data_IF_661557167697
#
_entry.id   IF_661557167697
#
_cell.length_a   1.000
_cell.length_b   1.000
_cell.length_c   1.000
_cell.angle_alpha   90.00
_cell.angle_beta   90.00
_cell.angle_gamma   90.00
#
_symmetry.space_group_name_H-M   'P 1'
#
loop_
_entity.id
_entity.type
_entity.pdbx_description
1 polymer ?
#
# COMPACT_ATOMS: atom_id res chain seq x y z
N UNK A 1 -28.91 6.42 -7.56
CA UNK A 1 -29.45 7.45 -6.55
C UNK A 1 -29.02 8.95 -7.10
N UNK A 2 -29.81 9.44 -6.93
CA UNK A 2 -29.52 11.00 -7.72
C UNK A 2 -28.72 11.44 -6.84
N UNK A 3 -27.61 12.24 -6.83
CA UNK A 3 -26.82 12.80 -6.08
C UNK A 3 -27.18 14.35 -6.18
N UNK A 4 -27.81 14.42 -5.06
CA UNK A 4 -28.24 16.13 -5.27
C UNK A 4 -26.76 17.15 -5.09
N UNK A 5 -26.71 18.00 -5.58
CA UNK A 5 -25.83 19.01 -5.77
C UNK A 5 -25.79 20.14 -4.84
N UNK A 6 -25.32 20.00 -3.47
CA UNK A 6 -25.24 20.81 -2.80
C UNK A 6 -24.28 21.56 -2.59
N UNK A 7 -23.93 22.75 -3.08
CA UNK A 7 -22.81 23.57 -3.01
C UNK A 7 -22.47 23.44 -1.50
N UNK A 8 -21.06 22.70 -1.29
CA UNK A 8 -20.40 22.97 0.06
C UNK A 8 -20.09 24.60 -0.20
N UNK A 9 -20.52 25.37 0.56
CA UNK A 9 -20.64 26.16 1.16
C UNK A 9 -19.35 26.34 1.98
N UNK A 10 -18.11 26.56 1.30
CA UNK A 10 -16.85 26.69 2.27
C UNK A 10 -16.94 27.71 3.02
N UNK A 11 -17.34 27.55 4.32
CA UNK A 11 -16.45 28.71 5.39
C UNK A 11 -15.55 28.60 5.93
N UNK A 12 -14.58 28.58 5.00
CA UNK A 12 -13.18 29.03 5.63
C UNK A 12 -13.30 29.50 7.15
N UNK A 13 -13.28 28.42 8.09
CA UNK A 13 -12.74 29.07 9.49
C UNK A 13 -10.97 29.33 9.28
N UNK A 14 -11.02 30.69 10.00
CA UNK A 14 -9.17 30.63 9.60
C UNK A 14 -8.48 30.35 10.66
N UNK A 15 -7.85 29.21 9.81
CA UNK A 15 -7.01 28.51 10.39
C UNK A 15 -5.55 29.08 11.25
N UNK A 16 -5.92 29.58 12.48
CA UNK A 16 -5.46 30.02 13.69
C UNK A 16 -3.97 29.37 13.82
N UNK A 17 -4.03 28.40 13.68
CA UNK A 17 -2.91 26.79 13.66
C UNK A 17 -3.05 26.13 12.76
N UNK A 18 -1.93 26.19 11.40
CA UNK A 18 -2.20 24.91 10.85
C UNK A 18 -1.17 23.55 11.37
N UNK A 19 -0.28 23.73 12.11
CA UNK A 19 0.42 22.66 13.03
C UNK A 19 -0.22 22.45 14.26
N UNK A 20 -1.31 21.98 13.95
CA UNK A 20 -2.00 21.11 15.50
C UNK A 20 -2.28 19.61 14.67
N UNK A 21 -1.90 19.24 14.21
CA UNK A 21 -1.63 17.89 13.72
C UNK A 21 -1.13 16.65 14.66
N UNK A 22 -2.39 16.29 15.69
CA UNK A 22 -1.77 15.46 16.84
C UNK A 22 -1.68 14.30 15.94
N UNK A 23 -0.03 13.44 16.12
CA UNK A 23 -0.28 12.04 15.94
C UNK A 23 0.73 11.51 16.53
N UNK A 24 0.51 10.09 16.82
CA UNK A 24 1.75 9.56 17.50
C UNK A 24 3.51 9.91 17.09
N UNK A 25 4.15 10.13 17.74
CA UNK A 25 5.47 10.06 18.10
C UNK A 25 6.16 9.24 16.92
N UNK A 26 5.55 7.81 17.01
CA UNK A 26 5.92 6.82 16.17
C UNK A 26 5.82 6.97 14.29
N UNK A 27 4.79 7.74 14.02
CA UNK A 27 4.51 7.98 12.64
C UNK A 27 5.74 8.93 12.20
N UNK A 28 6.01 9.98 12.94
CA UNK A 28 7.01 10.90 12.54
C UNK A 28 8.38 10.53 12.38
N UNK A 29 9.05 10.00 11.80
CA UNK A 29 11.03 9.77 11.74
C UNK A 29 11.61 10.26 10.71
N UNK A 30 12.24 10.91 10.87
CA UNK A 30 13.78 10.60 10.16
C UNK A 30 14.86 10.03 9.33
N UNK A 31 15.30 9.76 8.52
CA UNK A 31 16.03 8.79 7.45
C UNK A 31 17.01 8.06 8.60
N UNK A 32 17.47 8.81 9.40
CA UNK A 32 18.48 7.80 10.54
C UNK A 32 17.54 7.50 11.56
N UNK A 33 16.27 7.13 11.94
CA UNK A 33 16.01 6.90 12.96
C UNK A 33 15.92 5.09 12.47
N UNK A 34 16.46 4.75 11.62
CA UNK A 34 16.51 3.44 11.33
C UNK A 34 18.03 3.12 11.56
N UNK A 35 18.49 1.69 12.04
CA UNK A 35 20.06 1.59 12.49
C UNK A 35 20.28 0.28 10.99
N UNK A 36 19.39 0.07 10.20
CA UNK A 36 18.94 -0.88 9.48
C UNK A 36 17.96 -1.34 8.71
N UNK A 37 17.92 -2.24 8.07
CA UNK A 37 16.24 -2.76 7.04
C UNK A 37 15.99 -4.02 8.47
N UNK A 38 16.93 -4.25 9.16
CA UNK A 38 16.23 -5.26 10.05
C UNK A 38 14.87 -4.51 11.42
N UNK A 39 15.23 -3.52 11.22
CA UNK A 39 14.89 -2.48 12.29
C UNK A 39 13.07 -2.13 11.60
N UNK A 40 13.14 -2.63 10.26
CA UNK A 40 11.79 -2.60 9.85
C UNK A 40 10.93 -3.99 8.85
N UNK A 41 12.04 -5.03 9.02
CA UNK A 41 11.82 -5.89 8.64
C UNK A 41 11.01 -7.09 9.30
N UNK A 42 9.76 -8.02 9.04
CA UNK A 42 9.40 -8.90 9.51
C UNK A 42 9.85 -9.99 8.37
N UNK A 43 10.97 -10.73 9.15
CA UNK A 43 11.31 -12.22 8.37
C UNK A 43 10.41 -13.15 8.28
N UNK A 44 9.86 -14.24 7.51
CA UNK A 44 9.28 -15.40 7.57
C UNK A 44 9.83 -16.21 7.76
N UNK A 45 9.62 -17.05 8.84
CA UNK A 45 10.66 -18.32 9.58
C UNK A 45 10.08 -19.68 8.75
N UNK A 46 11.14 -20.44 8.52
CA UNK A 46 10.35 -21.87 7.65
C UNK A 46 8.86 -22.14 7.62
N UNK A 47 8.86 -22.49 8.90
CA UNK A 47 7.52 -22.64 9.68
C UNK A 47 6.28 -22.03 8.81
N UNK A 48 6.46 -20.69 9.17
CA UNK A 48 5.40 -19.80 8.64
C UNK A 48 5.30 -19.58 7.06
N UNK A 49 6.43 -19.99 6.47
CA UNK A 49 6.54 -20.06 4.53
C UNK A 49 5.82 -21.53 4.38
N UNK A 50 6.24 -22.66 5.02
CA UNK A 50 5.48 -23.65 4.88
C UNK A 50 3.61 -23.83 5.27
N UNK A 51 3.32 -22.74 6.27
CA UNK A 51 2.14 -22.70 6.61
C UNK A 51 1.52 -22.18 5.44
N UNK A 52 1.87 -21.05 4.58
CA UNK A 52 1.45 -20.10 3.93
C UNK A 52 1.75 -21.28 2.75
N UNK A 53 2.89 -21.61 2.12
CA UNK A 53 2.68 -22.93 0.71
C UNK A 53 1.13 -23.67 1.46
N UNK A 54 0.87 -24.13 2.04
CA UNK A 54 0.52 -25.28 2.35
C UNK A 54 -0.98 -24.89 2.45
N UNK A 55 -1.65 -23.69 2.97
CA UNK A 55 -2.64 -22.46 2.51
C UNK A 55 -3.06 -22.55 0.99
N UNK A 56 -2.50 -21.83 0.68
CA UNK A 56 -2.06 -21.59 -0.58
C UNK A 56 -2.73 -22.90 -1.36
N UNK A 57 -2.46 -23.85 -1.62
CA UNK A 57 -2.37 -25.16 -2.30
C UNK A 57 -3.55 -25.72 -1.13
N UNK A 58 -4.51 -25.96 -0.61
CA UNK A 58 -5.44 -26.01 -0.18
C UNK A 58 -6.73 -25.51 -0.60
N UNK A 59 -6.72 -24.01 -1.13
CA UNK A 59 -7.25 -23.14 -1.64
C UNK A 59 -7.95 -24.05 -2.70
N UNK A 60 -9.84 -24.29 -3.28
CA UNK A 60 -10.63 -24.64 -3.65
C UNK A 60 -9.96 -24.18 -5.73
N UNK A 61 -9.78 -25.58 -6.37
CA UNK A 61 -9.42 -25.39 -7.75
C UNK A 61 -10.58 -23.91 -8.81
N UNK A 62 -12.01 -24.67 -8.12
CA UNK A 62 -13.00 -23.71 -8.36
C UNK A 62 -12.95 -22.01 -7.58
N UNK A 63 -12.45 -22.02 -6.99
CA UNK A 63 -12.40 -20.29 -6.39
C UNK A 63 -11.46 -19.60 -6.50
N UNK A 64 -11.33 -18.43 -7.55
CA UNK A 64 -10.19 -17.13 -6.82
C UNK A 64 -9.89 -17.16 -6.16
N UNK A 65 -8.58 -16.86 -5.83
CA UNK A 65 -8.13 -16.39 -4.14
C UNK A 65 -8.89 -15.45 -4.06
N UNK A 66 -8.93 -13.97 -4.96
CA UNK A 66 -9.72 -12.93 -4.54
C UNK A 66 -11.24 -12.93 -3.80
N UNK A 67 -11.67 -14.44 -3.89
CA UNK A 67 -12.90 -14.45 -3.46
C UNK A 67 -13.05 -14.93 -1.71
N UNK A 68 -11.24 -15.02 -1.38
CA UNK A 68 -11.21 -15.83 -0.10
C UNK A 68 -10.64 -15.23 0.71
N UNK A 69 -11.66 -14.49 1.90
CA UNK A 69 -10.79 -13.94 3.11
C UNK A 69 -10.01 -14.90 4.14
N UNK A 70 -9.11 -13.70 4.95
CA UNK A 70 -8.52 -14.57 6.07
C UNK A 70 -8.70 -16.22 6.71
N UNK A 71 -9.90 -16.18 6.53
CA UNK A 71 -10.21 -17.19 7.54
C UNK A 71 -9.92 -19.07 6.41
N UNK A 72 -9.99 -18.51 5.09
CA UNK A 72 -9.69 -19.95 4.31
C UNK A 72 -7.90 -19.96 4.01
N UNK A 73 -7.40 -18.98 4.75
CA UNK A 73 -5.99 -19.30 4.58
C UNK A 73 -5.53 -19.45 6.04
N UNK A 74 -5.93 -20.73 5.99
CA UNK A 74 -4.84 -21.60 7.45
C UNK A 74 -3.62 -21.38 7.47
N UNK A 75 -3.26 -20.54 8.36
CA UNK A 75 -1.80 -19.89 9.07
C UNK A 75 -1.54 -19.25 10.32
N UNK A 76 -1.59 -20.33 11.08
CA UNK A 76 -1.95 -20.03 12.58
C UNK A 76 -1.00 -19.51 12.66
N UNK A 77 0.30 -19.49 12.78
CA UNK A 77 1.45 -18.84 13.38
C UNK A 77 2.15 -17.72 12.49
N UNK A 78 1.63 -17.50 11.01
CA UNK A 78 1.71 -16.70 10.35
C UNK A 78 0.56 -15.21 10.53
N UNK A 79 -0.31 -15.55 10.73
CA UNK A 79 -1.64 -15.06 10.90
C UNK A 79 -1.28 -13.76 12.32
N UNK A 80 -1.04 -14.48 13.20
CA UNK A 80 -0.59 -13.55 14.58
C UNK A 80 0.20 -12.91 14.36
N UNK A 81 1.86 -13.28 13.33
CA UNK A 81 2.58 -11.94 13.09
C UNK A 81 1.85 -11.40 11.86
N UNK A 82 1.36 -11.07 11.39
CA UNK A 82 0.67 -10.38 10.42
C UNK A 82 0.09 -9.18 10.72
N UNK A 83 -0.90 -9.94 11.81
CA UNK A 83 -1.70 -8.86 12.60
C UNK A 83 -0.86 -8.02 13.93
N UNK A 84 0.41 -8.34 14.31
CA UNK A 84 1.60 -7.44 15.10
C UNK A 84 2.00 -6.29 13.69
N UNK A 85 2.49 -7.08 12.57
CA UNK A 85 2.97 -6.05 11.35
C UNK A 85 1.94 -5.33 10.92
N UNK A 86 -0.03 -5.68 10.94
CA UNK A 86 -0.90 -4.53 10.97
C UNK A 86 -0.87 -3.36 11.70
N UNK A 87 -0.85 -3.66 13.26
CA UNK A 87 -0.66 -2.42 14.35
C UNK A 87 0.85 -1.95 14.00
N UNK A 88 1.53 -2.33 13.70
CA UNK A 88 2.54 -1.57 13.50
C UNK A 88 2.41 -0.67 12.25
N UNK A 89 1.98 -1.02 11.05
CA UNK A 89 1.65 -0.09 9.89
C UNK A 89 0.54 1.27 10.46
N UNK A 90 -0.71 -0.09 11.32
CA UNK A 90 -2.05 1.09 11.53
C UNK A 90 -1.29 2.39 12.99
N UNK A 91 -0.49 2.20 13.74
CA UNK A 91 -0.14 2.76 14.90
C UNK A 91 0.96 2.92 15.22
N UNK A 92 1.85 2.51 14.55
CA UNK A 92 3.54 2.40 14.65
C UNK A 92 3.92 3.40 13.85
N UNK A 93 5.11 3.01 13.14
CA UNK A 93 5.83 3.50 12.16
C UNK A 93 5.05 4.10 10.41
N UNK A 94 3.98 3.33 10.82
CA UNK A 94 3.18 3.46 9.18
C UNK A 94 3.06 2.44 7.76
N UNK A 95 4.41 1.72 7.94
CA UNK A 95 5.03 0.67 7.31
C UNK A 95 5.86 -0.18 7.46
N UNK A 96 5.70 -1.58 7.09
CA UNK A 96 6.62 -2.71 7.10
C UNK A 96 7.09 -3.46 6.11
N UNK A 97 8.15 -4.02 6.13
CA UNK A 97 8.92 -4.95 4.88
C UNK A 97 8.27 -6.54 5.46
N UNK A 98 7.72 -7.78 4.65
CA UNK A 98 7.68 -8.31 4.82
C UNK A 98 8.58 -9.45 3.65
N UNK A 99 9.50 -10.32 4.53
CA UNK A 99 10.33 -10.87 3.80
C UNK A 99 10.47 -12.20 3.60
N UNK A 100 10.76 -12.99 2.42
CA UNK A 100 11.06 -14.27 3.08
C UNK A 100 9.48 -15.29 2.10
N UNK A 101 8.57 -14.35 1.32
CA UNK A 101 7.56 -14.95 0.35
C UNK A 101 8.55 -16.19 -0.47
N UNK A 102 7.87 -17.60 -0.33
CA UNK A 102 8.76 -18.78 -1.00
C UNK A 102 8.65 -18.35 -2.20
N UNK A 103 9.08 -17.64 -3.05
CA UNK A 103 9.11 -17.24 -4.58
C UNK A 103 9.37 -18.81 -5.10
N UNK A 104 10.14 -19.19 -5.28
CA UNK A 104 11.36 -20.18 -5.54
C UNK A 104 10.28 -21.48 -5.65
N UNK A 105 9.37 -21.76 -5.04
CA UNK A 105 8.46 -22.61 -4.23
C UNK A 105 6.64 -22.46 -4.86
N UNK A 106 7.08 -21.38 -5.56
CA UNK A 106 5.78 -20.96 -5.95
C UNK A 106 5.28 -21.16 -7.63
N UNK A 107 4.00 -21.46 -8.22
CA UNK A 107 3.96 -21.07 -9.50
C UNK A 107 3.79 -19.34 -9.35
N UNK A 108 3.53 -18.69 -10.37
CA UNK A 108 2.71 -17.37 -10.77
C UNK A 108 1.36 -17.28 -9.94
N UNK A 109 0.45 -18.17 -10.37
CA UNK A 109 -0.98 -18.11 -10.11
C UNK A 109 -0.78 -18.31 -8.14
N UNK A 110 -0.27 -19.52 -7.80
CA UNK A 110 0.38 -19.62 -6.46
C UNK A 110 0.81 -18.41 -5.40
N UNK A 111 2.05 -17.37 -6.12
CA UNK A 111 2.64 -16.16 -5.58
C UNK A 111 1.07 -15.46 -5.65
N UNK A 112 0.30 -15.26 -6.21
CA UNK A 112 -0.66 -14.44 -6.64
C UNK A 112 -2.07 -14.48 -5.35
N UNK A 113 -1.94 -15.69 -5.12
CA UNK A 113 -2.93 -16.62 -3.81
C UNK A 113 -2.08 -15.82 -2.92
N UNK A 114 -0.90 -16.37 -2.78
CA UNK A 114 -0.20 -15.86 -1.20
C UNK A 114 0.06 -14.35 -1.12
N UNK A 115 -0.16 -13.39 -2.22
CA UNK A 115 -0.15 -12.04 -2.14
C UNK A 115 -1.49 -11.96 -1.59
N UNK A 116 -2.57 -12.42 -1.94
CA UNK A 116 -3.46 -12.54 -1.82
C UNK A 116 -3.84 -12.53 -0.16
N UNK A 117 -3.92 -13.78 0.41
CA UNK A 117 -4.14 -14.28 1.61
C UNK A 117 -3.35 -13.88 2.60
N UNK A 118 -1.85 -13.18 2.31
CA UNK A 118 -1.36 -12.04 3.50
C UNK A 118 -1.77 -10.80 3.39
N UNK A 119 -2.73 -10.30 2.18
CA UNK A 119 -3.29 -9.14 2.20
C UNK A 119 -4.63 -8.84 2.89
N UNK A 120 -4.73 -10.18 3.26
CA UNK A 120 -6.69 -10.38 3.64
C UNK A 120 -6.44 -10.16 4.77
N UNK A 121 -5.15 -10.03 6.07
CA UNK A 121 -4.56 -9.81 7.04
C UNK A 121 -4.67 -7.99 7.10
N UNK A 122 -4.61 -7.51 6.47
CA UNK A 122 -4.26 -5.99 6.54
C UNK A 122 -5.69 -5.59 5.79
N UNK A 123 -6.56 -5.34 5.76
CA UNK A 123 -8.15 -5.07 5.00
C UNK A 123 -8.46 -5.86 3.80
N UNK A 124 -9.68 -4.96 3.10
CA UNK A 124 -10.41 -5.30 2.08
C UNK A 124 -9.71 -4.79 1.07
N UNK A 125 -9.70 -5.42 -0.23
CA UNK A 125 -8.91 -5.14 -1.21
C UNK A 125 -9.63 -3.51 -2.12
N UNK A 126 -9.85 -3.02 -2.46
CA UNK A 126 -9.97 -1.89 -3.58
C UNK A 126 -9.73 -2.18 -5.04
N UNK A 127 -10.67 -1.73 -6.08
CA UNK A 127 -10.52 -2.13 -7.33
C UNK A 127 -9.03 -1.19 -7.67
N UNK A 128 -8.43 -1.70 -8.06
CA UNK A 128 -6.92 -1.19 -9.20
C UNK A 128 -7.30 -0.56 -10.04
N UNK A 129 -8.13 -0.75 -11.26
CA UNK A 129 -8.63 -0.10 -12.59
C UNK A 129 -9.99 -0.38 -12.57
N UNK A 130 -9.92 0.61 -13.80
CA UNK A 130 -11.94 0.06 -14.51
C UNK A 130 -12.25 -1.37 -14.65
N UNK A 131 -11.44 -2.12 -14.95
CA UNK A 131 -12.08 -3.85 -14.57
C UNK A 131 -12.47 -4.39 -13.64
N UNK A 132 -12.10 -3.75 -12.28
CA UNK A 132 -12.17 -4.11 -11.21
C UNK A 132 -11.38 -5.52 -10.40
N UNK A 133 -10.47 -5.57 -11.35
CA UNK A 133 -9.44 -5.97 -10.67
C UNK A 133 -8.56 -5.72 -9.28
N UNK A 134 -8.55 -6.67 -8.30
CA UNK A 134 -7.97 -6.48 -7.20
C UNK A 134 -6.48 -6.72 -6.74
N UNK A 135 -5.66 -7.07 -7.50
CA UNK A 135 -4.55 -7.19 -7.67
C UNK A 135 -3.87 -6.85 -8.75
N UNK A 136 -2.81 -5.51 -8.86
CA UNK A 136 -2.66 -5.14 -10.05
C UNK A 136 -0.83 -5.40 -10.48
N UNK A 137 -0.68 -5.75 -11.60
CA UNK A 137 0.39 -6.49 -12.02
C UNK A 137 1.28 -5.17 -12.34
N UNK A 138 2.45 -4.96 -11.68
CA UNK A 138 3.34 -4.17 -12.39
C UNK A 138 4.37 -4.63 -12.81
N UNK A 139 4.38 -3.92 -14.39
CA UNK A 139 5.37 -4.63 -15.06
C UNK A 139 5.76 -3.63 -16.21
N UNK A 140 6.64 -3.83 -17.21
CA UNK A 140 6.91 -2.93 -17.90
C UNK A 140 5.73 -2.99 -19.50
N UNK A 141 4.87 -3.04 -19.97
CA UNK A 141 3.80 -3.10 -20.78
C UNK A 141 4.17 -1.85 -22.18
N UNK A 142 5.35 -0.96 -22.23
CA UNK A 142 5.49 -0.47 -23.28
C UNK A 142 5.65 -0.60 -24.72
N UNK A 143 5.78 -2.05 -24.69
CA UNK A 143 6.04 -2.53 -26.20
C UNK A 143 4.32 -3.15 -26.81
N UNK A 144 3.58 -3.20 -25.64
CA UNK A 144 2.45 -3.34 -25.85
C UNK A 144 0.71 -2.86 -25.98
N UNK A 145 1.69 -1.62 -25.53
CA UNK A 145 0.39 -0.13 -24.70
C UNK A 145 1.22 1.03 -25.14
N UNK A 146 0.80 1.39 -26.22
CA UNK A 146 1.61 3.33 -26.77
C UNK A 146 1.18 4.48 -25.73
N UNK A 147 0.20 3.77 -24.54
CA UNK A 147 0.16 4.93 -23.72
C UNK A 147 -0.40 4.16 -22.02
N UNK A 148 0.45 3.88 -21.89
CA UNK A 148 0.64 2.61 -20.52
C UNK A 148 0.39 3.71 -19.12
N UNK A 149 -0.01 3.29 -18.34
CA UNK A 149 -0.16 4.22 -16.61
C UNK A 149 1.32 3.61 -16.08
N UNK A 150 1.83 4.63 -15.44
CA UNK A 150 3.12 4.91 -15.45
C UNK A 150 3.63 4.04 -14.39
N UNK A 151 2.49 3.02 -13.70
CA UNK A 151 3.09 1.97 -12.80
C UNK A 151 3.36 0.52 -14.06
N UNK A 152 3.23 0.96 -15.01
CA UNK A 152 3.25 -0.06 -16.54
C UNK A 152 4.22 -0.01 -17.41
N UNK A 153 5.12 1.50 -17.02
CA UNK A 153 6.36 1.56 -17.93
C UNK A 153 7.46 1.83 -17.02
N UNK A 154 8.63 1.96 -17.65
CA UNK A 154 9.96 1.74 -17.14
C UNK A 154 10.46 2.98 -16.76
N UNK A 155 9.52 4.09 -16.46
CA UNK A 155 9.35 5.80 -16.08
C UNK A 155 9.83 5.22 -14.59
N UNK A 156 10.54 6.52 -13.99
CA UNK A 156 10.71 6.74 -12.73
C UNK A 156 9.69 7.40 -12.07
N UNK A 157 8.68 7.11 -11.08
CA UNK A 157 7.29 7.16 -10.37
C UNK A 157 7.74 8.58 -9.45
N UNK A 158 7.68 9.32 -9.20
CA UNK A 158 7.80 10.53 -8.17
C UNK A 158 7.19 10.20 -7.06
N UNK A 159 7.68 10.59 -6.02
CA UNK A 159 6.86 10.93 -4.42
C UNK A 159 5.27 11.36 -4.76
N UNK A 160 4.32 10.14 -4.13
CA UNK A 160 3.20 10.58 -4.50
C UNK A 160 2.08 9.33 -3.09
N UNK A 161 1.02 10.07 -2.71
CA UNK A 161 0.50 9.04 -1.96
C UNK A 161 -0.85 8.70 -2.56
N UNK A 162 -1.07 7.13 -3.06
CA UNK A 162 -2.59 6.84 -3.21
C UNK A 162 -3.64 7.23 -2.29
N UNK A 163 -5.12 7.02 -2.57
CA UNK A 163 -5.95 7.51 -2.29
C UNK A 163 -6.58 6.01 -0.85
N UNK A 164 -5.72 5.24 -0.53
CA UNK A 164 -6.09 4.06 0.08
C UNK A 164 -5.50 4.11 1.01
N UNK A 165 -5.98 3.78 2.49
CA UNK A 165 -5.55 3.60 3.70
C UNK A 165 -4.35 2.80 3.93
N UNK A 166 -4.14 1.86 2.75
CA UNK A 166 -2.57 0.48 3.19
C UNK A 166 -2.37 0.87 1.41
N UNK A 167 -1.25 0.41 1.43
CA UNK A 167 -0.79 -0.43 -0.42
C UNK A 167 0.18 -1.11 0.07
N UNK A 168 0.01 -2.36 -0.42
CA UNK A 168 1.19 -3.53 -0.67
C UNK A 168 1.50 -3.59 -2.24
N UNK A 169 3.06 -4.18 -1.85
CA UNK A 169 4.06 -4.07 -2.98
C UNK A 169 4.17 -5.28 -2.72
N UNK A 170 3.95 -6.49 -3.89
CA UNK A 170 4.98 -7.89 -3.46
C UNK A 170 5.69 -7.92 -4.71
N UNK A 171 6.79 -8.60 -4.71
CA UNK A 171 8.19 -8.44 -5.50
C UNK A 171 7.92 -10.33 -5.87
N UNK A 172 7.64 -10.38 -7.30
CA UNK A 172 7.96 -11.54 -8.06
C UNK A 172 9.42 -11.76 -8.38
N UNK A 173 9.57 -11.20 -8.86
CA UNK A 173 11.20 -10.35 -9.63
C UNK A 173 11.45 -9.54 -9.31
N UNK A 174 13.21 -9.41 -8.92
CA UNK A 174 13.33 -7.79 -8.88
C UNK A 174 13.92 -7.79 -10.49
N UNK A 175 13.57 -6.47 -10.39
CA UNK A 175 14.47 -5.47 -11.94
C UNK A 175 15.82 -5.68 -11.77
N UNK A 176 16.55 -5.93 -13.33
CA UNK A 176 18.27 -5.75 -13.22
C UNK A 176 18.65 -4.55 -12.63
N UNK A 177 18.17 -3.70 -13.15
CA UNK A 177 18.79 -2.38 -12.74
C UNK A 177 17.18 -1.58 -12.37
N UNK A 178 17.39 -0.45 -11.05
CA UNK A 178 16.72 0.64 -10.44
C UNK A 178 15.43 -0.54 -9.39
N UNK A 179 13.79 0.12 -9.80
CA UNK A 179 13.21 -0.20 -8.75
C UNK A 179 13.29 -0.62 -7.50
N UNK A 180 13.87 0.41 -7.10
CA UNK A 180 14.16 0.67 -5.41
C UNK A 180 12.63 1.60 -4.74
N UNK A 181 12.44 1.30 -4.00
CA UNK A 181 11.20 2.25 -3.18
C UNK A 181 11.87 3.25 -1.90
N UNK A 182 11.37 3.88 -2.19
CA UNK A 182 11.99 4.98 -1.53
C UNK A 182 10.33 5.58 -0.32
N UNK A 183 10.68 5.38 0.52
CA UNK A 183 9.47 5.60 2.15
C UNK A 183 9.90 7.14 2.68
N UNK A 184 9.08 7.84 2.53
CA UNK A 184 8.94 9.13 3.54
C UNK A 184 7.66 9.25 4.24
N UNK A 185 8.37 9.32 5.51
CA UNK A 185 7.03 9.51 6.39
C UNK A 185 6.50 11.05 6.00
N UNK A 186 5.04 11.36 6.08
CA UNK A 186 4.10 11.84 5.25
C UNK A 186 4.23 13.41 7.13
N UNK A 187 4.29 12.56 8.16
CA UNK A 187 4.19 13.27 9.53
C UNK A 187 5.70 14.09 9.65
N UNK A 188 6.30 13.46 8.82
CA UNK A 188 7.81 14.29 8.94
C UNK A 188 7.75 15.16 8.06
N UNK A 189 7.15 15.05 6.99
CA UNK A 189 7.77 16.20 5.86
C UNK A 189 6.48 17.20 6.19
N UNK A 190 5.46 17.18 7.23
CA UNK A 190 4.59 17.55 7.66
C UNK A 190 5.02 19.10 8.53
N UNK A 191 5.73 18.15 9.37
CA UNK A 191 6.28 18.71 10.10
C UNK A 191 7.54 19.43 9.89
N UNK A 192 8.08 19.54 9.21
CA UNK A 192 9.38 20.07 8.22
C UNK A 192 8.77 21.72 7.70
N UNK A 193 7.54 21.27 7.08
CA UNK A 193 6.71 22.17 6.33
C UNK A 193 6.05 23.32 7.72
N UNK A 194 5.94 22.96 8.37
CA UNK A 194 5.44 23.77 9.66
C UNK A 194 6.80 24.37 10.36
N UNK A 195 7.95 24.23 9.95
CA UNK A 195 9.30 24.90 10.79
C UNK A 195 9.46 25.70 9.57
N UNK A 196 9.78 25.65 8.30
CA UNK A 196 10.38 26.34 7.09
C UNK A 196 9.31 27.05 6.76
N UNK A 197 8.11 26.25 6.01
CA UNK A 197 7.95 26.08 4.52
C UNK A 197 6.31 26.97 4.92
N UNK A 198 5.25 27.17 6.32
CA UNK A 198 4.61 27.49 7.01
C UNK A 198 3.15 27.97 5.94
N UNK A 199 3.48 28.82 4.48
CA UNK A 199 3.40 29.49 3.55
C UNK A 199 2.69 28.29 2.67
N UNK A 200 3.18 27.49 2.37
CA UNK A 200 2.75 26.40 1.57
C UNK A 200 1.45 25.38 2.39
N UNK A 201 1.12 25.57 3.77
CA UNK A 201 0.42 24.57 4.53
C UNK A 201 -0.48 25.01 4.04
N UNK A 202 -1.73 26.39 4.04
CA UNK A 202 -3.07 26.91 3.66
C UNK A 202 -3.23 26.53 2.44
N UNK A 203 -2.67 26.44 1.17
CA UNK A 203 -2.73 25.39 0.05
C UNK A 203 -3.00 24.14 0.37
N UNK A 204 -1.74 23.06 0.86
CA UNK A 204 -2.34 21.96 1.22
C UNK A 204 -3.67 21.70 1.84
N UNK A 205 -4.13 22.52 2.93
CA UNK A 205 -5.08 22.26 3.87
C UNK A 205 -6.30 22.35 2.65
N UNK A 206 -6.29 22.86 1.94
CA UNK A 206 -8.02 23.66 0.87
C UNK A 206 -8.02 21.93 0.30
N UNK A 207 -6.49 21.16 0.31
CA UNK A 207 -6.71 20.24 -0.88
C UNK A 207 -7.06 20.63 -2.70
N UNK A 208 -7.00 20.07 -3.31
CA UNK A 208 -6.79 19.98 -4.86
C UNK A 208 -7.78 19.10 -5.44
N UNK A 209 -8.54 19.71 -6.62
CA UNK A 209 -9.38 18.61 -7.34
C UNK A 209 -8.33 17.70 -8.18
N UNK A 210 -9.07 16.69 -7.20
CA UNK A 210 -8.70 15.35 -7.89
C UNK A 210 -9.31 14.43 -9.56
N UNK A 211 -9.02 13.96 -10.07
CA UNK A 211 -9.06 13.78 -11.35
C UNK A 211 -9.12 12.23 -11.75
N UNK A 212 -9.81 11.58 -11.19
CA UNK A 212 -9.85 10.21 -11.69
C UNK A 212 -10.04 9.63 -13.00
N UNK A 213 -8.59 9.83 -13.51
CA UNK A 213 -8.53 9.40 -15.53
C UNK A 213 -9.01 7.97 -15.98
N UNK A 214 -9.90 7.96 -16.48
CA UNK A 214 -10.48 6.83 -17.07
C UNK A 214 -11.24 5.95 -16.01
N UNK A 215 -11.50 6.33 -14.74
CA UNK A 215 -12.77 5.98 -14.19
C UNK A 215 -14.22 6.64 -14.06
N UNK A 216 -14.24 7.60 -14.67
CA UNK A 216 -15.32 8.45 -15.07
C UNK A 216 -16.62 7.82 -15.42
N UNK A 217 -17.70 7.74 -15.23
CA UNK A 217 -18.95 6.97 -15.22
C UNK A 217 -19.45 7.58 -16.27
N UNK A 218 -19.94 7.04 -17.47
CA UNK A 218 -20.27 7.76 -18.97
C UNK A 218 -21.76 8.62 -18.51
#
# INVERSE_FOLDING_TARGET
IKQTDTPLTNSLLPMTTPCLVHHSPSFAWPANSFNSSADYTVKFSDQERDELIAAVRSLPAARTPQTSGSAQFAMPTLSARLKDAYEDVRSGRGFVVLSGLPVDELTADEFVAAVWGVGTHFGDALSQNTSGDLIGHVMDATAEDATPRMYRSNLELRPHNDITAMISLACWHKSQTGGASVIVSAFTVHEELCKQYLEVLEPLYRGFHYHQVGEEAP
#
